data_IF_565080022904
#
_entry.id   IF_565080022904
#
_cell.length_a   1.000
_cell.length_b   1.000
_cell.length_c   1.000
_cell.angle_alpha   90.00
_cell.angle_beta   90.00
_cell.angle_gamma   90.00
#
_symmetry.space_group_name_H-M   'P 1'
#
loop_
_entity.id
_entity.type
_entity.pdbx_description
1 polymer ?
#
# COMPACT_ATOMS: atom_id res chain seq x y z
N UNK A 1 12.90 -13.92 22.56
CA UNK A 1 11.98 -13.73 23.52
C UNK A 1 10.54 -13.91 23.52
N UNK A 2 10.11 -15.20 24.43
CA UNK A 2 8.86 -15.34 24.33
C UNK A 2 7.81 -14.31 24.77
N UNK A 3 7.03 -14.44 24.01
CA UNK A 3 5.69 -13.39 24.19
C UNK A 3 5.05 -13.47 25.89
N UNK A 4 4.90 -14.71 25.72
CA UNK A 4 4.36 -15.09 27.34
C UNK A 4 5.03 -14.14 28.59
N UNK A 5 6.41 -14.67 28.30
CA UNK A 5 7.62 -13.77 29.04
C UNK A 5 7.44 -12.48 29.00
N UNK A 6 7.88 -11.90 28.00
CA UNK A 6 7.02 -10.60 27.98
C UNK A 6 6.37 -9.41 28.68
N UNK A 7 5.05 -10.16 28.17
CA UNK A 7 3.56 -9.65 28.70
C UNK A 7 3.63 -9.83 30.55
N UNK A 8 4.62 -11.17 30.93
CA UNK A 8 4.06 -11.36 32.15
C UNK A 8 5.35 -10.18 32.86
N UNK A 9 6.30 -10.16 32.52
CA UNK A 9 7.37 -8.93 32.61
C UNK A 9 6.28 -7.44 32.77
N UNK A 10 5.87 -7.08 32.11
CA UNK A 10 5.03 -6.17 31.48
C UNK A 10 3.79 -5.81 32.70
N UNK A 11 3.54 -7.02 34.08
CA UNK A 11 2.85 -7.12 34.36
C UNK A 11 1.07 -7.43 33.59
N UNK A 12 1.22 -7.51 32.58
CA UNK A 12 0.36 -7.86 31.98
C UNK A 12 -0.55 -9.43 32.17
N UNK A 13 -1.11 -9.59 32.61
CA UNK A 13 -1.62 -10.53 33.09
C UNK A 13 -3.03 -11.67 31.67
N UNK A 14 -1.99 -12.77 31.73
CA UNK A 14 -2.73 -13.17 30.62
C UNK A 14 -4.02 -14.36 31.08
N UNK A 15 -4.89 -14.44 31.02
CA UNK A 15 -5.96 -15.18 31.24
C UNK A 15 -6.47 -16.46 30.96
N UNK A 16 -6.76 -16.30 29.68
CA UNK A 16 -7.01 -17.53 28.72
C UNK A 16 -5.74 -17.81 27.66
N UNK A 17 -6.00 -18.35 27.18
CA UNK A 17 -5.06 -19.36 26.10
C UNK A 17 -6.78 -19.71 24.82
N UNK A 18 -6.41 -19.04 23.63
CA UNK A 18 -7.81 -19.59 22.89
C UNK A 18 -6.48 -20.59 22.04
N UNK A 19 -6.15 -21.27 21.28
CA UNK A 19 -5.46 -22.15 20.23
C UNK A 19 -4.01 -21.11 20.40
N UNK A 20 -3.92 -20.11 19.46
CA UNK A 20 -2.78 -19.43 19.29
C UNK A 20 -3.06 -17.63 19.91
N UNK A 21 -4.40 -17.55 20.64
CA UNK A 21 -4.74 -16.87 21.05
C UNK A 21 -4.55 -16.28 22.30
N UNK A 22 -3.90 -14.78 22.89
CA UNK A 22 -3.63 -14.89 24.86
C UNK A 22 -4.57 -13.79 24.99
N UNK A 23 -5.75 -13.67 25.54
CA UNK A 23 -6.44 -12.92 26.02
C UNK A 23 -5.82 -12.03 27.06
N UNK A 24 -6.09 -10.76 26.95
CA UNK A 24 -5.35 -9.87 28.10
C UNK A 24 -6.19 -8.66 28.13
N UNK A 25 -6.24 -8.12 28.98
CA UNK A 25 -6.72 -6.50 29.30
C UNK A 25 -5.50 -5.73 28.28
N UNK A 26 -6.42 -4.92 27.59
CA UNK A 26 -6.00 -3.75 26.97
C UNK A 26 -5.41 -3.14 27.66
N UNK A 27 -3.99 -2.99 27.26
CA UNK A 27 -3.20 -1.63 28.20
C UNK A 27 -3.22 -0.05 27.51
N UNK A 28 -4.14 0.21 26.53
CA UNK A 28 -3.95 1.35 25.97
C UNK A 28 -5.36 1.84 25.85
N UNK A 29 -6.14 1.03 26.61
CA UNK A 29 -7.59 1.90 26.86
C UNK A 29 -8.22 1.38 28.33
N UNK A 30 -7.68 1.01 29.25
CA UNK A 30 -8.05 0.96 30.20
C UNK A 30 -9.13 -0.35 30.59
N UNK A 31 -8.73 -1.37 29.40
CA UNK A 31 -9.84 -2.40 29.16
C UNK A 31 -9.85 -3.39 30.51
N UNK A 32 -10.69 -3.76 31.53
CA UNK A 32 -11.20 -4.88 32.94
C UNK A 32 -11.62 -5.56 31.90
N UNK A 33 -11.92 -6.21 31.06
CA UNK A 33 -12.95 -6.73 30.38
C UNK A 33 -12.61 -7.82 29.98
N UNK A 34 -10.56 -7.67 28.98
CA UNK A 34 -9.78 -9.15 28.78
C UNK A 34 -10.30 -8.95 26.98
N UNK A 35 -10.98 -7.46 27.13
CA UNK A 35 -10.77 -7.89 25.47
C UNK A 35 -9.74 -7.68 24.03
N UNK A 36 -8.71 -7.68 24.58
CA UNK A 36 -7.28 -7.24 24.40
C UNK A 36 -7.39 -9.05 23.63
N UNK A 37 -6.34 -9.43 22.12
CA UNK A 37 -5.82 -10.75 22.36
C UNK A 37 -4.82 -10.56 21.35
N UNK A 38 -3.47 -11.57 22.01
CA UNK A 38 -2.27 -11.63 21.33
C UNK A 38 -2.02 -13.04 20.60
N UNK A 39 -1.48 -12.57 19.39
CA UNK A 39 -1.32 -14.20 18.93
C UNK A 39 0.01 -14.64 19.12
N UNK A 40 0.13 -15.55 19.82
CA UNK A 40 1.31 -16.36 20.82
C UNK A 40 2.54 -16.60 19.82
N UNK A 41 2.64 -16.75 18.41
CA UNK A 41 3.47 -17.24 17.35
C UNK A 41 4.16 -15.94 16.48
N UNK A 42 2.85 -14.56 16.75
CA UNK A 42 3.36 -13.60 15.60
C UNK A 42 3.18 -12.06 16.70
N UNK A 43 2.75 -12.63 17.57
CA UNK A 43 2.84 -11.40 18.60
C UNK A 43 1.35 -10.40 17.88
N UNK A 44 0.56 -10.28 16.91
CA UNK A 44 -0.08 -9.47 16.21
C UNK A 44 -1.31 -8.91 17.23
N UNK A 45 -0.98 -7.95 18.22
CA UNK A 45 -2.11 -7.30 18.82
C UNK A 45 -3.73 -6.97 18.43
N UNK A 46 -4.84 -7.07 19.27
CA UNK A 46 -6.17 -6.88 18.21
C UNK A 46 -7.03 -6.35 19.52
N UNK A 47 -7.56 -5.25 19.86
CA UNK A 47 -8.24 -4.76 20.76
C UNK A 47 -10.06 -5.25 20.54
N UNK A 48 -10.81 -5.98 21.01
CA UNK A 48 -12.34 -5.93 20.36
C UNK A 48 -13.03 -4.90 20.91
N UNK A 49 -12.35 -4.06 21.40
CA UNK A 49 -13.58 -2.72 21.93
C UNK A 49 -13.62 -1.88 20.82
N UNK A 50 -13.72 -2.35 19.62
CA UNK A 50 -14.10 -2.17 18.33
C UNK A 50 -14.39 -0.10 18.57
N UNK A 51 -15.92 -0.32 19.30
CA UNK A 51 -16.52 1.03 19.06
C UNK A 51 -16.10 2.63 20.11
N UNK A 52 -14.65 1.52 20.58
CA UNK A 52 -13.54 2.67 21.76
C UNK A 52 -12.23 2.67 21.63
N UNK A 53 -11.32 1.68 21.37
CA UNK A 53 -10.58 0.99 21.05
C UNK A 53 -9.83 0.54 19.58
N UNK A 54 -10.47 -0.29 19.30
CA UNK A 54 -10.44 -0.99 18.31
C UNK A 54 -9.30 -1.25 17.51
N UNK A 55 -7.90 -0.89 18.48
CA UNK A 55 -6.42 -0.99 18.10
C UNK A 55 -5.98 -2.45 17.47
N UNK A 56 -5.40 -2.72 16.38
CA UNK A 56 -4.57 -3.56 16.11
C UNK A 56 -2.85 -3.27 15.03
N UNK A 57 -2.37 -3.67 16.09
CA UNK A 57 -0.90 -3.65 16.42
C UNK A 57 0.04 -4.55 16.00
N UNK A 58 1.19 -4.55 15.12
CA UNK A 58 1.97 -5.38 14.93
C UNK A 58 3.25 -5.66 16.36
N UNK A 59 3.43 -6.80 16.29
CA UNK A 59 4.31 -6.71 17.36
C UNK A 59 5.32 -5.88 17.45
N UNK A 60 5.53 -5.62 16.40
CA UNK A 60 6.71 -4.55 16.95
C UNK A 60 6.01 -3.23 17.34
N UNK A 61 4.99 -2.41 16.72
CA UNK A 61 4.52 -1.65 16.83
C UNK A 61 3.95 -1.91 18.49
N UNK A 62 3.22 -2.60 18.72
CA UNK A 62 2.60 -3.51 20.55
C UNK A 62 3.99 -2.60 21.33
N UNK A 63 5.24 -3.44 21.59
CA UNK A 63 6.24 -2.67 21.78
C UNK A 63 6.52 -1.43 21.98
N UNK A 64 6.50 -1.09 21.04
CA UNK A 64 6.58 0.93 20.65
C UNK A 64 6.26 1.52 21.50
N UNK A 65 4.90 1.17 21.31
CA UNK A 65 3.30 2.07 22.21
C UNK A 65 3.56 1.28 23.02
N UNK A 66 4.29 0.63 24.22
CA UNK A 66 4.53 0.37 25.60
C UNK A 66 5.30 1.03 25.91
N UNK A 67 6.28 2.04 24.74
CA UNK A 67 7.24 2.77 25.28
C UNK A 67 8.75 2.05 25.42
N UNK A 68 8.64 0.91 24.97
CA UNK A 68 9.83 0.02 24.92
C UNK A 68 10.89 0.02 23.54
N UNK A 69 11.95 -0.23 23.71
CA UNK A 69 12.52 -0.67 22.48
C UNK A 69 12.07 -1.94 21.76
N UNK A 70 11.72 -1.91 20.85
CA UNK A 70 11.36 -3.28 19.91
C UNK A 70 12.07 -4.09 19.61
N UNK A 71 11.78 -5.34 20.30
CA UNK A 71 12.26 -7.02 20.14
C UNK A 71 11.82 -7.75 19.13
N UNK A 72 12.73 -8.61 18.46
CA UNK A 72 11.82 -9.49 17.67
C UNK A 72 12.01 -11.09 18.56
N UNK A 73 10.80 -11.67 18.06
CA UNK A 73 10.59 -13.02 18.86
C UNK A 73 11.75 -14.15 18.77
N UNK A 74 11.86 -14.65 19.36
CA UNK A 74 13.15 -16.03 19.42
C UNK A 74 12.62 -17.19 18.25
N UNK A 75 13.21 -16.91 17.13
CA UNK A 75 12.93 -18.22 15.80
C UNK A 75 11.83 -17.53 15.31
N UNK A 76 11.62 -16.08 15.38
CA UNK A 76 11.11 -15.16 13.80
C UNK A 76 12.31 -15.72 12.86
N UNK A 77 12.17 -16.77 11.77
CA UNK A 77 12.83 -16.49 10.62
C UNK A 77 11.53 -15.43 9.76
N UNK A 78 12.48 -14.29 9.07
CA UNK A 78 11.66 -13.23 8.15
C UNK A 78 10.89 -14.59 7.56
N UNK A 79 9.58 -14.89 6.99
CA UNK A 79 9.15 -15.64 5.69
C UNK A 79 10.05 -14.44 4.47
N UNK A 80 11.03 -15.27 4.28
CA UNK A 80 11.99 -14.84 3.16
C UNK A 80 10.93 -14.89 1.76
N UNK A 81 10.00 -13.87 1.59
CA UNK A 81 9.51 -13.43 0.60
C UNK A 81 8.65 -12.25 0.73
N UNK A 82 10.08 -11.31 1.53
CA UNK A 82 10.35 -9.83 1.17
C UNK A 82 10.83 -10.13 -0.40
N UNK A 83 9.98 -10.63 -1.19
CA UNK A 83 10.78 -10.32 -2.99
C UNK A 83 10.72 -8.80 -2.62
N UNK A 84 12.06 -8.46 -2.60
CA UNK A 84 12.14 -7.05 -2.57
C UNK A 84 11.28 -6.76 -4.45
N UNK A 85 9.87 -6.01 -4.14
CA UNK A 85 9.34 -5.20 -4.86
C UNK A 85 9.75 -4.85 -6.70
N UNK A 86 10.29 -5.68 -6.96
CA UNK A 86 11.01 -5.55 -8.32
C UNK A 86 10.63 -3.73 -7.78
N UNK A 87 11.99 -3.06 -8.10
CA UNK A 87 12.00 -1.97 -8.42
C UNK A 87 11.52 -1.53 -9.98
N UNK A 88 10.31 -0.72 -9.43
CA UNK A 88 9.67 -0.48 -11.42
C UNK A 88 10.79 0.24 -12.11
N UNK A 89 11.55 -0.75 -13.09
CA UNK A 89 11.86 -0.05 -13.88
C UNK A 89 10.87 0.83 -15.01
N UNK A 90 11.62 1.58 -14.84
CA UNK A 90 10.78 2.75 -15.81
C UNK A 90 10.96 2.38 -17.47
N UNK A 91 9.90 1.85 -18.06
CA UNK A 91 10.02 1.05 -19.43
C UNK A 91 9.37 2.63 -20.30
N UNK A 92 10.67 3.15 -21.02
CA UNK A 92 10.73 4.34 -21.69
C UNK A 92 9.46 3.52 -22.66
N UNK A 93 8.41 4.39 -23.55
CA UNK A 93 7.44 4.17 -24.42
C UNK A 93 7.61 4.21 -25.62
N UNK A 94 8.46 3.44 -25.83
CA UNK A 94 8.35 2.84 -27.76
C UNK A 94 7.41 2.65 -28.25
N UNK A 95 7.70 3.76 -29.59
CA UNK A 95 6.13 4.21 -30.25
C UNK A 95 6.59 5.52 -31.13
N UNK A 96 6.25 5.49 -32.47
CA UNK A 96 6.41 6.59 -33.16
C UNK A 96 4.51 6.58 -33.38
N UNK A 97 3.91 7.26 -32.90
CA UNK A 97 2.59 7.65 -32.86
C UNK A 97 2.56 8.00 -34.24
N UNK A 98 0.93 7.64 -35.09
CA UNK A 98 0.85 7.98 -36.18
C UNK A 98 0.10 9.32 -36.26
N UNK A 99 -0.04 10.12 -37.80
CA UNK A 99 -0.99 11.13 -37.67
C UNK A 99 -2.23 11.12 -37.25
N UNK A 100 -3.09 12.28 -37.02
CA UNK A 100 -4.19 11.89 -36.96
C UNK A 100 -5.25 11.49 -38.05
N UNK A 101 -6.24 10.59 -38.04
CA UNK A 101 -7.23 10.16 -39.31
C UNK A 101 -8.07 11.17 -39.02
N UNK A 102 -9.19 11.13 -40.13
CA UNK A 102 -10.05 11.77 -40.40
C UNK A 102 -11.19 11.97 -39.35
N UNK A 103 -11.14 11.08 -38.84
CA UNK A 103 -12.25 10.36 -37.20
C UNK A 103 -12.06 10.71 -35.97
N UNK A 104 -10.72 10.95 -36.06
CA UNK A 104 -10.08 11.48 -34.73
C UNK A 104 -10.06 13.01 -34.79
N UNK A 105 -9.91 13.61 -36.05
CA UNK A 105 -9.50 14.74 -36.34
C UNK A 105 -10.74 15.91 -36.19
N UNK A 106 -12.38 14.78 -37.12
CA UNK A 106 -12.82 15.56 -36.89
C UNK A 106 -13.21 15.82 -35.28
N UNK A 107 -13.91 14.36 -34.40
CA UNK A 107 -13.67 14.96 -32.82
C UNK A 107 -12.80 15.41 -32.19
N UNK A 108 -11.39 16.11 -32.68
CA UNK A 108 -10.58 16.92 -31.73
C UNK A 108 -10.86 18.24 -31.84
N UNK A 109 -11.52 18.86 -33.42
CA UNK A 109 -11.77 19.77 -34.82
C UNK A 109 -13.06 20.12 -33.22
N UNK A 110 -14.19 19.34 -33.48
CA UNK A 110 -15.62 19.67 -32.73
C UNK A 110 -15.06 19.79 -31.03
N UNK A 111 -14.20 19.84 -30.68
CA UNK A 111 -13.85 20.00 -29.08
C UNK A 111 -12.87 21.43 -28.93
N UNK A 112 -12.18 21.77 -30.06
CA UNK A 112 -11.93 23.21 -30.25
C UNK A 112 -10.03 22.63 -29.98
N UNK A 113 -9.19 22.16 -30.78
CA UNK A 113 -8.58 21.94 -30.66
C UNK A 113 -8.19 22.47 -33.02
N UNK A 114 -6.91 23.32 -32.51
CA UNK A 114 -6.41 23.43 -34.54
C UNK A 114 -5.50 22.77 -34.59
N UNK A 115 -5.41 23.08 -35.63
CA UNK A 115 -4.41 21.85 -36.35
C UNK A 115 -2.79 22.22 -35.83
N UNK A 116 -3.02 23.67 -35.43
CA UNK A 116 -1.53 23.74 -35.08
C UNK A 116 -0.90 23.66 -33.61
N UNK A 117 -2.53 23.24 -32.90
CA UNK A 117 -2.13 22.70 -31.51
C UNK A 117 -2.26 21.22 -31.56
N UNK A 118 -2.19 20.67 -32.27
CA UNK A 118 -2.47 19.00 -32.65
C UNK A 118 -0.91 19.18 -33.11
N UNK A 119 -0.46 19.57 -33.94
CA UNK A 119 0.92 19.71 -34.26
C UNK A 119 1.84 20.11 -33.31
N UNK A 120 1.70 21.39 -32.31
CA UNK A 120 2.53 21.62 -31.25
C UNK A 120 2.62 20.55 -30.32
N UNK A 121 1.47 19.51 -29.88
CA UNK A 121 1.47 18.92 -29.12
C UNK A 121 1.58 17.07 -29.48
N UNK A 122 2.50 17.13 -30.62
CA UNK A 122 2.14 16.15 -31.87
C UNK A 122 1.09 15.04 -31.15
N UNK A 123 -0.24 15.79 -31.06
CA UNK A 123 -1.16 14.81 -30.89
C UNK A 123 -1.10 13.79 -31.87
N UNK A 124 -1.25 12.38 -31.83
CA UNK A 124 -1.83 11.86 -32.90
C UNK A 124 -2.61 10.24 -32.27
N UNK A 125 -2.19 9.44 -33.61
CA UNK A 125 -3.08 8.17 -33.21
C UNK A 125 -2.32 6.70 -33.16
N UNK A 126 -3.12 5.84 -32.13
CA UNK A 126 -2.65 4.32 -32.44
C UNK A 126 -3.77 3.45 -32.18
N UNK A 127 -4.23 2.77 -32.48
CA UNK A 127 -5.16 1.56 -32.34
C UNK A 127 -6.51 2.05 -32.25
N UNK A 128 -6.63 3.05 -32.98
CA UNK A 128 -8.94 3.68 -33.16
C UNK A 128 -8.17 4.83 -31.77
N UNK A 129 -7.50 4.73 -30.77
CA UNK A 129 -7.25 5.84 -29.86
C UNK A 129 -5.99 7.09 -30.08
N UNK A 130 -6.88 8.18 -29.42
CA UNK A 130 -6.36 10.15 -29.48
C UNK A 130 -5.12 9.19 -28.61
N UNK A 131 -3.32 9.53 -28.80
CA UNK A 131 -2.41 9.53 -28.57
C UNK A 131 -1.93 10.85 -27.94
N UNK A 132 -1.57 10.91 -26.49
CA UNK A 132 -1.35 12.34 -26.16
C UNK A 132 -0.34 12.08 -25.70
N UNK A 133 1.15 12.78 -26.25
CA UNK A 133 2.76 12.14 -26.03
C UNK A 133 3.09 13.30 -24.73
N UNK A 134 3.64 12.89 -23.74
CA UNK A 134 4.26 13.75 -22.97
C UNK A 134 5.81 13.38 -23.18
N UNK A 135 6.37 14.86 -23.31
CA UNK A 135 7.73 14.93 -23.16
C UNK A 135 8.51 15.62 -21.77
N UNK A 136 9.92 15.21 -21.51
CA UNK A 136 10.22 15.91 -20.42
C UNK A 136 11.88 15.90 -21.14
N UNK A 137 12.33 16.63 -21.15
CA UNK A 137 13.97 17.22 -21.50
C UNK A 137 13.87 17.22 -23.18
N UNK A 138 12.93 17.46 -23.98
CA UNK A 138 13.18 16.98 -25.22
C UNK A 138 12.74 15.05 -25.63
N UNK A 139 12.81 14.39 -24.00
CA UNK A 139 12.16 13.16 -24.48
C UNK A 139 10.92 12.52 -24.52
N UNK A 140 10.40 11.61 -25.12
CA UNK A 140 9.31 11.16 -24.43
C UNK A 140 9.50 10.27 -23.53
N UNK A 141 8.33 10.82 -22.42
CA UNK A 141 8.14 10.02 -21.33
C UNK A 141 7.31 9.41 -20.61
N UNK A 142 5.78 9.90 -21.66
CA UNK A 142 4.95 8.62 -21.78
C UNK A 142 3.64 9.08 -22.80
N UNK A 143 2.91 8.12 -22.79
CA UNK A 143 1.55 8.57 -23.69
C UNK A 143 0.30 8.02 -23.25
N UNK A 144 -0.46 9.03 -22.85
CA UNK A 144 -1.67 8.39 -22.54
C UNK A 144 -2.72 8.92 -23.71
N UNK A 145 -3.52 7.45 -23.37
CA UNK A 145 -4.36 7.10 -25.11
C UNK A 145 -5.86 7.27 -24.55
N UNK A 146 -6.58 7.34 -25.29
CA UNK A 146 -8.12 8.10 -25.33
C UNK A 146 -8.85 7.52 -26.71
N UNK A 147 -10.00 6.39 -25.82
CA UNK A 147 -11.03 6.11 -27.01
C UNK A 147 -11.70 7.35 -27.49
N UNK A 148 -12.27 6.81 -28.47
CA UNK A 148 -13.57 7.42 -29.00
C UNK A 148 -14.76 7.34 -28.82
#
# INVERSE_FOLDING_TARGET
MEIKEYLSNKGIVVKKVRGEELLINCPFCGDQQMKGAVNSIHGAFNCFRLNNCGMQLSWWDFQKKLGDNPQQLSGWKPTTTFLPKPAKKYIKPKGKVKRVETKIMKYLNGRGFTAETIKFFRIGEKDNAIAFPYFKNKELVGVKYRTL
#
